data_IF_291864513368
#
_entry.id   IF_291864513368
#
_cell.length_a   1.000
_cell.length_b   1.000
_cell.length_c   1.000
_cell.angle_alpha   90.00
_cell.angle_beta   90.00
_cell.angle_gamma   90.00
#
_symmetry.space_group_name_H-M   'P 1'
#
loop_
_entity.id
_entity.type
_entity.pdbx_description
1 polymer ?
#
# COMPACT_ATOMS: atom_id res chain seq x y z
N UNK A 1 3.96 -18.77 -0.37
CA UNK A 1 3.73 -17.21 -0.09
C UNK A 1 4.07 -16.28 -0.85
N UNK A 2 3.11 -14.57 -1.28
CA UNK A 2 3.56 -13.95 -2.20
C UNK A 2 4.61 -12.61 -0.86
N UNK A 3 5.58 -12.32 -1.63
CA UNK A 3 5.86 -11.54 -1.08
C UNK A 3 6.87 -10.70 -1.92
N UNK A 4 6.79 -8.96 -1.66
CA UNK A 4 6.93 -7.83 -2.60
C UNK A 4 7.76 -7.40 -1.67
N UNK A 5 8.70 -5.99 -2.39
CA UNK A 5 9.46 -5.32 -1.52
C UNK A 5 9.18 -4.28 -1.76
N UNK A 6 9.11 -3.01 -0.92
CA UNK A 6 9.07 -1.40 -0.26
C UNK A 6 10.57 -0.95 -0.79
N UNK A 7 10.72 -0.16 -1.74
CA UNK A 7 11.75 0.76 -1.19
C UNK A 7 11.06 2.67 -1.53
N UNK A 8 11.90 3.21 -0.94
CA UNK A 8 11.82 5.14 -1.47
C UNK A 8 13.17 5.61 -2.03
N UNK A 9 13.31 5.03 -3.26
CA UNK A 9 14.57 5.49 -3.97
C UNK A 9 14.16 7.43 -4.19
N UNK A 10 15.48 8.09 -4.22
CA UNK A 10 15.66 9.60 -4.37
C UNK A 10 15.97 9.84 -5.96
N UNK A 11 15.94 9.19 -6.47
CA UNK A 11 16.02 9.14 -7.84
C UNK A 11 15.58 8.02 -9.05
N UNK A 12 15.12 8.02 -10.49
CA UNK A 12 14.40 7.10 -11.32
C UNK A 12 15.08 6.46 -11.19
N UNK A 13 16.64 6.69 -11.64
CA UNK A 13 17.57 5.70 -11.94
C UNK A 13 17.91 4.57 -10.88
N UNK A 14 17.70 4.97 -9.31
CA UNK A 14 17.96 4.07 -8.73
C UNK A 14 16.19 3.48 -7.93
N UNK A 15 15.31 4.05 -8.87
CA UNK A 15 14.10 3.04 -8.48
C UNK A 15 14.11 2.00 -9.55
N UNK A 16 14.45 2.15 -10.93
CA UNK A 16 14.76 1.22 -12.32
C UNK A 16 15.53 0.13 -11.50
N UNK A 17 17.00 0.67 -10.94
CA UNK A 17 17.95 -0.05 -9.98
C UNK A 17 17.62 -1.21 -8.95
N UNK A 18 16.87 -0.71 -8.25
CA UNK A 18 16.13 -1.48 -7.18
C UNK A 18 14.89 -2.30 -7.37
N UNK A 19 14.39 -1.90 -8.51
CA UNK A 19 13.31 -2.93 -9.47
C UNK A 19 13.89 -3.82 -10.08
N UNK A 20 15.21 -3.56 -10.97
CA UNK A 20 16.06 -4.47 -11.49
C UNK A 20 16.62 -5.71 -10.37
N UNK A 21 16.89 -5.28 -9.02
CA UNK A 21 17.53 -6.31 -8.02
C UNK A 21 16.72 -7.13 -7.74
N UNK A 22 15.59 -6.44 -7.17
CA UNK A 22 14.28 -7.49 -6.43
C UNK A 22 13.84 -8.23 -7.73
N UNK A 23 13.89 -7.56 -8.98
CA UNK A 23 13.04 -8.69 -9.77
C UNK A 23 13.99 -10.12 -10.00
N UNK A 24 15.43 -9.50 -10.19
CA UNK A 24 16.52 -10.61 -10.43
C UNK A 24 16.79 -11.35 -9.62
N UNK A 25 16.23 -11.20 -8.39
CA UNK A 25 16.04 -12.05 -6.48
C UNK A 25 14.93 -12.85 -6.53
N UNK A 26 14.07 -12.88 -7.37
CA UNK A 26 12.61 -13.05 -7.57
C UNK A 26 11.41 -12.25 -7.08
N UNK A 27 11.55 -11.69 -6.58
CA UNK A 27 10.47 -10.96 -5.64
C UNK A 27 9.23 -10.65 -6.78
N UNK A 28 8.06 -10.68 -6.28
CA UNK A 28 6.89 -11.19 -6.75
C UNK A 28 6.25 -9.78 -7.45
N UNK A 29 6.56 -8.47 -6.22
CA UNK A 29 5.93 -7.16 -6.64
C UNK A 29 7.16 -6.14 -6.42
N UNK A 30 7.19 -4.81 -6.64
CA UNK A 30 8.09 -4.04 -6.01
C UNK A 30 7.16 -2.74 -5.67
N UNK A 31 6.96 -2.01 -4.68
CA UNK A 31 6.14 -1.20 -4.21
C UNK A 31 7.05 0.56 -3.75
N UNK A 32 6.48 1.21 -3.76
CA UNK A 32 6.80 2.60 -3.91
C UNK A 32 5.96 3.60 -3.52
N UNK A 33 6.26 4.45 -2.17
CA UNK A 33 5.44 5.43 -1.69
C UNK A 33 5.10 6.41 -2.60
N UNK A 34 3.89 7.39 -2.45
CA UNK A 34 3.92 9.11 -2.64
C UNK A 34 3.60 9.87 -1.41
N UNK A 35 5.27 10.24 -1.12
CA UNK A 35 5.74 11.05 -0.09
C UNK A 35 6.13 12.67 -0.45
N UNK A 36 6.89 12.99 -0.38
CA UNK A 36 7.89 14.20 -0.85
C UNK A 36 8.59 14.18 -1.65
N UNK A 37 8.94 13.06 -2.12
CA UNK A 37 10.03 12.99 -3.39
C UNK A 37 9.35 12.53 -4.21
N UNK A 38 9.89 11.75 -5.44
CA UNK A 38 9.52 11.04 -6.68
C UNK A 38 8.00 11.33 -6.58
N UNK A 39 7.80 11.62 -7.94
CA UNK A 39 5.97 11.62 -8.09
C UNK A 39 6.09 9.61 -8.39
N UNK A 40 5.33 9.12 -8.01
CA UNK A 40 5.78 7.77 -8.04
C UNK A 40 4.68 6.72 -9.23
N UNK A 41 4.14 7.83 -9.74
CA UNK A 41 3.35 7.16 -11.08
C UNK A 41 4.34 7.77 -12.02
N UNK A 42 5.00 8.33 -12.27
CA UNK A 42 5.93 8.85 -13.17
C UNK A 42 7.38 7.88 -13.24
N UNK A 43 7.61 7.69 -12.11
CA UNK A 43 9.02 6.99 -11.75
C UNK A 43 8.64 5.38 -11.71
N UNK A 44 7.47 4.84 -11.74
CA UNK A 44 7.11 3.45 -11.85
C UNK A 44 6.83 3.52 -13.17
N UNK A 45 6.60 4.59 -14.36
CA UNK A 45 6.27 4.19 -15.92
C UNK A 45 7.31 3.82 -16.27
N UNK A 46 8.70 4.64 -16.11
CA UNK A 46 9.89 4.64 -16.34
C UNK A 46 10.32 2.94 -15.64
N UNK A 47 10.10 2.71 -14.77
CA UNK A 47 10.50 1.56 -14.28
C UNK A 47 9.66 0.34 -15.17
N UNK A 48 8.14 0.62 -15.11
CA UNK A 48 7.78 -0.81 -15.91
C UNK A 48 8.02 -0.61 -17.47
N UNK A 49 8.83 0.19 -18.05
CA UNK A 49 9.34 -0.18 -18.95
C UNK A 49 10.67 -0.61 -19.18
N UNK A 50 11.65 -0.27 -18.12
CA UNK A 50 12.69 -0.95 -17.96
C UNK A 50 13.02 -2.56 -17.34
N UNK A 51 11.91 -2.70 -16.75
CA UNK A 51 12.07 -3.79 -15.85
C UNK A 51 10.56 -4.39 -16.20
N UNK A 52 10.39 -5.80 -17.06
CA UNK A 52 9.18 -5.84 -17.67
C UNK A 52 8.64 -7.34 -16.86
N UNK A 53 9.24 -7.72 -15.55
CA UNK A 53 8.70 -8.99 -15.38
C UNK A 53 8.50 -8.49 -13.69
N UNK A 54 8.73 -7.67 -12.98
CA UNK A 54 7.95 -7.69 -11.58
C UNK A 54 6.71 -6.45 -11.85
N UNK A 55 5.74 -7.24 -10.97
CA UNK A 55 4.50 -6.44 -10.16
C UNK A 55 5.24 -5.11 -9.77
N UNK A 56 4.28 -3.92 -9.99
CA UNK A 56 4.25 -2.80 -9.62
C UNK A 56 2.99 -2.40 -8.80
N UNK A 57 3.26 -1.49 -7.69
CA UNK A 57 2.31 -0.93 -6.25
C UNK A 57 2.53 0.54 -5.79
N UNK A 58 1.57 1.22 -6.20
CA UNK A 58 1.97 2.54 -4.78
C UNK A 58 1.69 2.31 -3.65
N UNK A 59 2.73 2.64 -2.53
CA UNK A 59 2.52 2.30 -1.48
C UNK A 59 2.39 3.61 -0.44
N UNK A 60 1.13 4.54 -0.51
CA UNK A 60 0.31 4.68 -0.81
C UNK A 60 0.18 6.14 -1.83
N UNK A 61 -0.44 6.72 -2.80
CA UNK A 61 -0.92 7.83 -3.56
C UNK A 61 -1.95 8.19 -2.52
N UNK A 62 -1.88 9.85 -2.28
CA UNK A 62 -2.35 10.44 -1.91
C UNK A 62 -3.75 11.05 -2.50
N UNK A 63 -4.86 11.29 -1.75
CA UNK A 63 -6.50 11.43 -2.98
C UNK A 63 -6.52 12.85 -2.84
N UNK A 64 -6.15 13.25 -1.35
CA UNK A 64 -6.78 14.86 -1.40
C UNK A 64 -5.83 15.82 -2.37
N UNK A 65 -4.83 15.81 -2.69
CA UNK A 65 -3.86 16.63 -3.84
C UNK A 65 -4.16 16.28 -5.52
N UNK A 66 -4.51 15.20 -5.45
CA UNK A 66 -5.16 14.73 -7.22
C UNK A 66 -7.00 14.38 -7.51
N UNK A 67 -6.89 15.11 -8.20
CA UNK A 67 -8.69 14.51 -8.43
C UNK A 67 -8.56 13.49 -9.20
N UNK A 68 -9.83 12.85 -8.70
CA UNK A 68 -9.80 11.32 -9.07
C UNK A 68 -10.01 10.92 -10.64
N UNK A 69 -10.23 11.67 -11.38
CA UNK A 69 -9.90 12.17 -13.35
C UNK A 69 -8.60 11.47 -13.65
N UNK A 70 -8.09 12.54 -13.25
CA UNK A 70 -6.27 13.09 -13.38
C UNK A 70 -5.46 11.93 -13.03
N UNK A 71 -5.96 11.13 -11.56
CA UNK A 71 -5.23 10.20 -11.14
C UNK A 71 -5.61 8.70 -11.60
N UNK A 72 -7.01 8.92 -12.24
CA UNK A 72 -6.81 7.37 -13.29
C UNK A 72 -6.84 7.60 -14.65
N UNK A 73 -6.11 8.73 -15.48
CA UNK A 73 -5.67 9.25 -16.43
C UNK A 73 -4.16 8.49 -16.53
N UNK A 74 -3.45 8.86 -15.15
CA UNK A 74 -2.11 8.59 -14.70
C UNK A 74 -2.17 6.89 -14.31
N UNK A 75 -3.15 6.53 -13.90
CA UNK A 75 -2.59 4.84 -13.59
C UNK A 75 -3.02 4.04 -15.03
N UNK A 76 -3.99 4.42 -15.31
CA UNK A 76 -4.13 3.68 -16.80
C UNK A 76 -3.42 3.97 -17.99
N UNK A 77 -2.77 5.01 -18.12
CA UNK A 77 -1.02 5.45 -18.90
C UNK A 77 0.00 4.41 -18.11
N UNK A 78 -0.11 4.14 -17.04
CA UNK A 78 1.29 3.41 -16.10
C UNK A 78 0.70 1.90 -16.14
N UNK A 79 -0.53 1.88 -16.77
CA UNK A 79 -0.70 0.37 -16.64
C UNK A 79 -0.78 -0.49 -18.14
N UNK A 80 -0.78 0.92 -19.18
CA UNK A 80 -1.25 -0.03 -20.54
C UNK A 80 1.10 0.20 -20.37
N UNK A 81 1.64 0.78 -20.15
CA UNK A 81 3.18 0.37 -20.25
C UNK A 81 3.38 -0.74 -19.55
N UNK A 82 2.63 -0.97 -18.23
CA UNK A 82 3.31 -2.17 -17.26
C UNK A 82 2.60 -3.28 -17.56
N UNK A 83 1.85 -3.36 -19.31
CA UNK A 83 1.20 -4.25 -19.56
C UNK A 83 0.26 -5.34 -18.65
N UNK A 84 -0.49 -4.73 -17.76
CA UNK A 84 -1.42 -5.11 -16.67
C UNK A 84 -0.61 -5.38 -15.23
N UNK A 85 0.49 -4.91 -15.00
CA UNK A 85 1.11 -5.28 -14.13
C UNK A 85 1.06 -4.32 -12.81
N UNK A 86 0.30 -3.29 -13.04
CA UNK A 86 0.47 -2.49 -12.55
C UNK A 86 -0.82 -2.59 -10.57
N UNK A 87 -0.54 -1.88 -9.74
CA UNK A 87 -1.57 -1.89 -9.19
C UNK A 87 -1.33 -0.50 -7.87
N UNK A 88 -2.53 -0.19 -8.39
CA UNK A 88 -2.84 1.23 -7.46
C UNK A 88 -3.14 1.29 -6.31
N UNK A 89 -2.37 1.18 -5.48
CA UNK A 89 -2.68 2.08 -3.64
C UNK A 89 -2.95 3.63 -3.39
N UNK A 90 -4.40 3.63 -3.12
CA UNK A 90 -4.19 5.06 -2.45
C UNK A 90 -4.58 5.54 -0.76
N UNK A 91 -4.27 6.40 -1.09
CA UNK A 91 -4.61 6.77 1.06
C UNK A 91 -5.02 8.29 1.11
N UNK A 92 -5.66 8.43 2.15
CA UNK A 92 -5.87 9.79 2.46
C UNK A 92 -4.98 10.53 3.20
N UNK A 93 -3.92 10.08 2.88
CA UNK A 93 -2.70 10.63 4.00
C UNK A 93 -3.20 11.18 5.44
N UNK A 94 -2.69 12.41 6.36
CA UNK A 94 -3.17 12.26 7.67
C UNK A 94 -3.42 13.62 7.67
N UNK A 95 -4.92 14.05 8.69
CA UNK A 95 -5.11 15.40 8.43
C UNK A 95 -3.78 16.32 8.86
N UNK A 96 -3.31 16.43 9.79
CA UNK A 96 -1.44 17.42 9.64
C UNK A 96 -0.97 18.01 8.68
N UNK A 97 -1.10 16.44 7.54
CA UNK A 97 -0.39 16.87 6.46
C UNK A 97 -0.93 17.58 5.46
N UNK A 98 -2.39 17.13 5.61
CA UNK A 98 -3.31 17.70 4.28
C UNK A 98 -3.81 19.24 4.64
N UNK A 99 -4.10 19.27 6.07
CA UNK A 99 -4.17 20.91 6.51
C UNK A 99 -2.78 21.57 6.61
N UNK A 100 -2.11 21.09 7.01
CA UNK A 100 -1.04 21.91 7.44
C UNK A 100 -0.14 22.46 6.53
N UNK A 101 0.34 21.30 5.40
CA UNK A 101 1.22 21.13 4.55
C UNK A 101 0.79 21.82 3.16
N UNK A 102 -0.55 20.94 2.78
CA UNK A 102 -1.25 21.48 1.85
C UNK A 102 -2.36 22.44 1.74
N UNK A 103 -2.70 22.89 3.29
CA UNK A 103 -3.63 23.97 2.66
C UNK A 103 -5.08 23.75 2.35
N UNK A 104 -5.33 22.13 2.55
CA UNK A 104 -6.18 21.47 2.00
C UNK A 104 -7.35 21.13 3.05
N UNK A 105 -8.90 20.86 3.28
CA UNK A 105 -9.73 20.84 4.25
C UNK A 105 -9.87 19.24 4.30
N UNK A 106 -9.25 18.33 5.65
CA UNK A 106 -9.70 17.26 5.82
C UNK A 106 -10.58 16.90 6.32
N UNK A 107 -11.87 17.22 6.11
CA UNK A 107 -13.35 16.63 6.40
C UNK A 107 -13.86 15.56 5.78
N UNK A 108 -15.06 14.62 6.95
CA UNK A 108 -15.50 13.63 6.40
C UNK A 108 -14.81 12.67 5.57
N UNK A 109 -14.07 11.73 5.81
CA UNK A 109 -12.88 10.91 5.14
C UNK A 109 -13.49 10.11 4.68
N UNK A 110 -14.05 9.33 5.10
CA UNK A 110 -15.28 8.59 4.93
C UNK A 110 -16.16 8.86 3.46
N UNK A 111 -16.34 10.17 3.54
CA UNK A 111 -17.28 10.11 2.52
C UNK A 111 -16.84 10.98 1.38
N UNK A 112 -15.58 11.49 1.55
CA UNK A 112 -13.84 12.32 0.88
C UNK A 112 -13.68 10.62 0.43
N UNK A 113 -13.55 9.40 0.76
CA UNK A 113 -13.34 8.64 0.06
C UNK A 113 -14.03 7.48 -0.88
N UNK A 114 -15.49 7.83 -0.19
CA UNK A 114 -16.71 6.81 -0.96
C UNK A 114 -16.62 7.91 -2.23
N UNK A 115 -16.82 9.30 -2.67
CA UNK A 115 -17.13 10.05 -3.31
C UNK A 115 -15.86 9.64 -4.39
N UNK A 116 -14.67 9.78 -3.52
CA UNK A 116 -13.49 9.65 -4.86
C UNK A 116 -13.58 8.40 -5.93
N UNK A 117 -13.72 7.34 -4.98
CA UNK A 117 -13.99 5.77 -5.82
C UNK A 117 -14.83 5.95 -6.75
N UNK A 118 -16.24 6.85 -6.44
CA UNK A 118 -17.39 6.45 -7.06
C UNK A 118 -17.16 7.13 -8.68
N UNK A 119 -15.79 8.00 -8.95
CA UNK A 119 -15.16 8.64 -9.94
C UNK A 119 -14.03 8.01 -10.64
N UNK A 120 -13.37 7.37 -9.92
CA UNK A 120 -12.01 6.81 -9.82
C UNK A 120 -12.24 5.32 -10.72
N UNK A 121 -12.94 4.39 -9.77
CA UNK A 121 -13.05 3.12 -10.03
C UNK A 121 -13.81 2.99 -11.39
N UNK A 122 -15.13 3.68 -12.02
CA UNK A 122 -15.48 3.43 -13.27
C UNK A 122 -13.97 4.05 -14.29
N UNK A 123 -13.60 4.62 -14.16
CA UNK A 123 -12.47 5.65 -14.89
C UNK A 123 -11.33 4.24 -15.18
N UNK A 124 -10.90 4.00 -13.62
CA UNK A 124 -9.82 2.73 -13.62
C UNK A 124 -10.18 1.21 -14.83
N UNK A 125 -12.02 0.99 -14.78
CA UNK A 125 -12.79 -0.18 -15.40
C UNK A 125 -12.62 0.21 -16.74
N UNK A 126 -12.07 1.31 -18.04
CA UNK A 126 -12.39 1.51 -18.62
C UNK A 126 -14.12 2.19 -19.24
N UNK A 127 -14.73 2.63 -18.24
CA UNK A 127 -16.00 3.08 -18.19
C UNK A 127 -15.93 4.59 -17.71
N UNK A 128 -17.23 5.14 -18.52
CA UNK A 128 -17.39 6.44 -18.18
C UNK A 128 -17.25 6.77 -16.56
N UNK A 129 -17.15 8.60 -15.88
CA UNK A 129 -17.66 8.08 -14.43
C UNK A 129 -18.73 9.35 -14.86
N UNK A 130 -20.04 9.12 -14.27
CA UNK A 130 -21.08 9.93 -13.85
C UNK A 130 -21.68 10.42 -12.34
N UNK A 131 -21.12 11.44 -12.06
CA UNK A 131 -20.93 11.30 -10.84
C UNK A 131 -21.32 12.66 -10.12
N UNK A 132 -22.17 12.85 -9.26
CA UNK A 132 -22.24 14.24 -8.25
C UNK A 132 -22.13 13.90 -6.89
N UNK A 133 -21.65 14.19 -6.14
CA UNK A 133 -20.62 14.32 -4.86
C UNK A 133 -21.19 15.70 -3.73
N UNK A 134 -21.02 15.73 -2.92
CA UNK A 134 -21.05 16.93 -2.21
C UNK A 134 -20.12 17.67 -2.54
N UNK A 135 -18.34 17.01 -2.62
CA UNK A 135 -17.11 17.40 -2.64
C UNK A 135 -16.77 17.03 -4.10
N UNK A 136 -17.12 16.30 -4.59
CA UNK A 136 -16.27 15.63 -5.85
C UNK A 136 -17.15 15.25 -7.07
N UNK A 137 -16.93 15.89 -7.87
CA UNK A 137 -17.85 15.56 -9.62
C UNK A 137 -17.07 15.30 -10.61
N UNK A 138 -17.75 14.50 -11.52
CA UNK A 138 -17.12 13.50 -12.49
C UNK A 138 -17.62 13.39 -13.21
N UNK A 139 -17.13 14.04 -14.78
CA UNK A 139 -18.61 13.60 -15.86
C UNK A 139 -18.04 13.29 -17.31
N UNK A 140 -17.26 12.84 -17.49
CA UNK A 140 -16.22 12.11 -18.13
C UNK A 140 -15.55 10.72 -18.46
N UNK A 141 -15.39 10.28 -19.77
CA UNK A 141 -14.24 8.99 -19.91
C UNK A 141 -13.22 9.30 -20.54
N UNK A 142 -12.49 8.13 -20.22
CA UNK A 142 -10.88 8.07 -20.65
C UNK A 142 -10.32 7.52 -21.81
N UNK A 143 -9.97 8.13 -23.12
CA UNK A 143 -9.23 8.06 -24.18
C UNK A 143 -8.29 6.68 -23.99
N UNK A 144 -7.76 5.97 -23.46
CA UNK A 144 -6.51 5.16 -23.11
C UNK A 144 -6.64 4.18 -23.78
N UNK A 145 -6.75 3.42 -24.83
CA UNK A 145 -6.42 2.23 -25.49
C UNK A 145 -5.94 1.19 -25.18
N UNK A 146 -5.76 -0.16 -24.92
CA UNK A 146 -5.30 -1.01 -24.82
C UNK A 146 -4.73 -1.11 -23.19
N UNK A 147 -5.35 0.06 -22.59
CA UNK A 147 -5.35 -0.34 -20.62
C UNK A 147 -6.41 -1.06 -20.62
N UNK A 148 -5.66 -2.17 -19.87
CA UNK A 148 -6.64 -2.87 -18.71
C UNK A 148 -6.89 -2.42 -17.84
N UNK A 149 -8.37 -3.25 -17.03
CA UNK A 149 -8.45 -2.64 -15.86
C UNK A 149 -7.21 -2.52 -14.76
N UNK A 150 -7.46 -1.41 -13.82
CA UNK A 150 -6.20 -1.03 -12.57
C UNK A 150 -7.06 -1.61 -11.24
N UNK A 151 -6.45 -2.41 -10.99
CA UNK A 151 -6.37 -3.35 -9.16
C UNK A 151 -6.17 -2.03 -8.48
N UNK A 152 -6.81 -1.84 -7.12
CA UNK A 152 -6.92 -0.76 -6.67
C UNK A 152 -7.17 -1.55 -5.51
N UNK A 153 -6.01 -0.64 -4.07
CA UNK A 153 -5.97 -0.86 -3.27
C UNK A 153 -6.26 0.16 -2.38
N UNK A 154 -7.13 0.22 -1.49
CA UNK A 154 -7.03 1.50 -0.30
C UNK A 154 -6.22 1.26 0.85
N UNK A 155 -5.40 2.26 1.57
CA UNK A 155 -4.85 2.20 2.72
C UNK A 155 -5.79 2.13 4.03
N UNK A 156 -6.60 1.44 3.97
CA UNK A 156 -7.86 1.44 4.77
C UNK A 156 -7.79 0.46 6.45
N UNK A 157 -7.99 1.36 7.45
CA UNK A 157 -7.44 0.57 8.96
C UNK A 157 -8.99 0.69 9.69
N UNK A 158 -9.83 1.50 9.81
CA UNK A 158 -10.60 1.65 10.46
C UNK A 158 -12.20 1.18 9.45
N UNK A 159 -13.14 0.76 10.98
CA UNK A 159 -14.00 -0.39 10.28
C UNK A 159 -15.06 0.31 8.82
N UNK A 160 -14.95 1.52 9.23
CA UNK A 160 -15.99 2.35 7.80
C UNK A 160 -15.02 2.50 6.79
N UNK A 161 -14.08 2.51 7.19
CA UNK A 161 -13.23 2.77 5.57
C UNK A 161 -12.71 1.30 4.89
N UNK A 162 -12.81 0.14 5.68
CA UNK A 162 -12.89 -1.05 5.46
C UNK A 162 -13.96 -1.46 4.80
N UNK A 163 -15.32 -1.33 4.83
CA UNK A 163 -16.33 -1.48 4.59
C UNK A 163 -16.53 -0.69 3.13
N UNK A 164 -16.05 0.58 3.26
CA UNK A 164 -16.13 1.58 1.54
C UNK A 164 -14.99 0.52 0.93
N UNK A 165 -13.91 0.21 1.33
CA UNK A 165 -13.18 -0.45 0.37
C UNK A 165 -13.59 -2.05 -0.09
N UNK A 166 -14.06 -2.61 1.06
CA UNK A 166 -14.77 -4.00 0.61
C UNK A 166 -15.68 -4.03 -0.44
N UNK A 167 -16.43 -3.17 -0.74
CA UNK A 167 -17.35 -2.09 -1.64
C UNK A 167 -17.02 -1.83 -2.76
N UNK A 168 -16.57 -1.17 -2.74
CA UNK A 168 -15.73 -0.45 -3.90
C UNK A 168 -14.23 -1.06 -4.69
N UNK A 169 -13.24 -1.36 -4.00
CA UNK A 169 -12.22 -1.38 -4.38
C UNK A 169 -11.65 -3.09 -4.45
N UNK A 170 -10.39 -3.27 -4.64
CA UNK A 170 -10.14 -4.69 -4.90
C UNK A 170 -9.69 -5.14 -2.97
N UNK A 171 -8.95 -3.89 -2.64
CA UNK A 171 -8.90 -4.72 -1.32
C UNK A 171 -8.21 -3.42 -0.73
N UNK A 172 -7.26 -4.32 0.71
CA UNK A 172 -6.64 -2.89 1.80
C UNK A 172 -4.71 -3.09 1.54
N UNK A 173 -4.39 -2.07 1.97
CA UNK A 173 -3.11 -2.13 1.94
C UNK A 173 -2.48 -1.43 3.24
N UNK A 174 -1.79 -2.58 4.37
CA UNK A 174 -1.65 -2.38 5.86
C UNK A 174 -0.26 -1.62 6.22
N UNK A 175 -0.41 -0.33 6.53
CA UNK A 175 1.05 -0.23 7.38
C UNK A 175 1.00 -0.01 8.76
N UNK A 176 2.18 -0.92 9.76
CA UNK A 176 1.88 -0.89 10.79
C UNK A 176 1.31 -1.65 11.62
N UNK A 177 0.70 -2.22 10.98
CA UNK A 177 -0.68 -3.23 11.27
C UNK A 177 0.02 -4.77 11.30
N UNK A 178 0.25 -5.51 12.95
CA UNK A 178 0.67 -6.86 13.03
C UNK A 178 -0.10 -8.08 12.66
N UNK A 179 0.21 -9.23 13.25
CA UNK A 179 -0.80 -10.25 12.86
C UNK A 179 -2.22 -10.52 13.54
N UNK A 180 -2.29 -9.87 14.71
CA UNK A 180 -3.19 -10.19 16.01
C UNK A 180 -4.28 -9.09 15.52
N UNK A 181 -4.06 -7.91 15.02
CA UNK A 181 -4.92 -6.69 14.59
C UNK A 181 -5.40 -6.97 13.17
N UNK A 182 -4.90 -7.76 12.18
CA UNK A 182 -5.04 -8.51 10.73
C UNK A 182 -5.97 -9.42 10.97
N UNK A 183 -5.82 -10.70 12.08
CA UNK A 183 -6.74 -11.62 12.10
C UNK A 183 -7.88 -11.31 12.74
N UNK A 184 -7.57 -10.71 13.83
CA UNK A 184 -8.88 -10.10 14.80
C UNK A 184 -9.89 -8.24 13.78
N UNK A 185 -9.50 -7.99 13.37
CA UNK A 185 -10.07 -7.09 13.16
C UNK A 185 -9.87 -6.55 11.30
N UNK A 186 -8.69 -6.56 10.38
CA UNK A 186 -8.38 -6.09 9.24
C UNK A 186 -9.83 -7.64 8.17
N UNK A 187 -9.35 -8.99 8.57
CA UNK A 187 -9.72 -9.81 7.46
C UNK A 187 -10.80 -9.60 7.91
N UNK A 188 -11.46 -9.95 9.16
CA UNK A 188 -12.87 -10.32 9.28
C UNK A 188 -14.06 -9.17 8.99
N UNK A 189 -13.25 -7.93 9.01
CA UNK A 189 -14.00 -6.85 8.98
C UNK A 189 -14.27 -6.58 7.21
N UNK A 190 -13.28 -6.90 6.43
CA UNK A 190 -13.06 -6.61 5.05
C UNK A 190 -13.46 -7.33 4.31
N UNK A 191 -13.06 -8.98 4.54
CA UNK A 191 -14.40 -10.00 4.20
C UNK A 191 -15.72 -10.58 4.14
N UNK A 192 -16.20 -10.17 5.51
CA UNK A 192 -18.00 -9.94 5.52
C UNK A 192 -18.45 -8.57 4.98
N UNK A 193 -17.37 -7.68 4.57
CA UNK A 193 -17.92 -6.22 3.87
C UNK A 193 -18.24 -6.93 2.50
N UNK A 194 -17.76 -7.05 2.00
CA UNK A 194 -16.92 -8.13 0.67
C UNK A 194 -18.27 -9.05 0.16
N UNK A 195 -18.11 -9.97 1.00
CA UNK A 195 -19.54 -10.95 1.13
C UNK A 195 -20.85 -10.83 0.85
N UNK A 196 -21.08 -9.24 1.64
CA UNK A 196 -22.44 -8.89 2.19
C UNK A 196 -22.75 -8.10 0.44
N UNK A 197 -21.83 -7.71 0.13
CA UNK A 197 -21.73 -6.85 -1.45
C UNK A 197 -21.47 -7.48 -2.80
N UNK A 198 -21.54 -9.45 -2.50
CA UNK A 198 -21.18 -9.80 -3.35
C UNK A 198 -20.36 -10.00 -4.50
N UNK A 199 -19.11 -9.55 -3.56
CA UNK A 199 -17.94 -9.22 -4.46
C UNK A 199 -16.82 -10.62 -4.05
N UNK A 200 -16.00 -10.52 -4.65
CA UNK A 200 -14.48 -11.10 -4.38
C UNK A 200 -14.37 -10.88 -3.22
N UNK A 201 -13.47 -12.38 -2.54
CA UNK A 201 -12.68 -11.69 -1.14
C UNK A 201 -11.75 -10.61 -1.34
N UNK A 202 -11.69 -10.26 -0.79
CA UNK A 202 -10.50 -8.68 -1.12
C UNK A 202 -8.61 -9.35 -0.72
N UNK A 203 -8.34 -8.46 -1.37
CA UNK A 203 -6.37 -8.90 -1.34
C UNK A 203 -6.39 -8.02 -0.32
N UNK A 204 -5.44 -8.44 0.39
CA UNK A 204 -4.73 -7.63 2.02
C UNK A 204 -3.34 -7.79 1.84
N UNK A 205 -3.14 -6.78 1.96
CA UNK A 205 -1.60 -6.70 1.48
C UNK A 205 -0.67 -5.81 2.86
N UNK A 206 -0.14 -6.63 3.74
CA UNK A 206 0.29 -5.98 5.00
C UNK A 206 1.85 -5.71 4.78
N UNK A 207 2.54 -4.38 4.83
CA UNK A 207 3.71 -4.07 4.70
C UNK A 207 3.94 -4.06 6.30
N UNK A 208 5.41 -4.28 6.86
CA UNK A 208 5.62 -4.24 8.04
C UNK A 208 7.49 -3.83 8.14
N UNK A 209 8.75 -2.93 8.97
CA UNK A 209 9.56 -3.43 8.86
C UNK A 209 10.30 -4.48 8.98
N UNK A 210 11.69 -4.73 8.19
CA UNK A 210 11.80 -5.94 8.34
C UNK A 210 13.18 -5.70 8.70
N UNK A 211 14.10 -6.50 9.38
CA UNK A 211 15.37 -6.65 9.61
C UNK A 211 16.05 -7.94 9.83
N UNK A 212 16.45 -8.98 9.54
CA UNK A 212 17.66 -9.77 9.51
C UNK A 212 19.04 -9.41 10.28
N UNK A 213 18.90 -10.07 11.52
CA UNK A 213 20.22 -9.40 12.37
C UNK A 213 20.36 -10.76 13.86
N UNK A 214 21.25 -10.33 13.84
CA UNK A 214 21.77 -11.01 15.53
C UNK A 214 21.79 -10.27 16.36
N UNK A 215 21.83 -8.59 16.41
CA UNK A 215 21.77 -7.55 17.54
C UNK A 215 20.00 -7.26 17.36
N UNK A 216 19.24 -8.20 17.99
CA UNK A 216 17.87 -7.45 17.81
C UNK A 216 17.97 -5.91 18.80
N UNK A 217 18.52 -5.90 19.73
CA UNK A 217 17.92 -4.65 20.45
C UNK A 217 18.31 -3.52 19.89
N UNK A 218 19.62 -3.18 19.00
CA UNK A 218 19.96 -2.18 18.24
C UNK A 218 18.87 -1.75 16.96
N UNK A 219 19.04 -3.14 16.19
CA UNK A 219 17.89 -3.03 14.82
C UNK A 219 16.55 -2.47 15.71
N UNK A 220 15.91 -2.99 17.11
CA UNK A 220 14.77 -2.45 17.58
C UNK A 220 14.47 -0.83 17.91
N UNK A 221 16.02 -0.24 18.28
CA UNK A 221 16.29 0.76 18.65
C UNK A 221 15.94 1.77 17.54
N UNK A 222 16.96 1.01 16.50
CA UNK A 222 16.78 1.98 15.10
C UNK A 222 15.53 2.30 14.06
N UNK A 223 14.30 0.79 14.58
CA UNK A 223 12.85 1.24 14.51
C UNK A 223 12.43 2.14 15.33
N UNK A 224 12.41 1.82 16.13
CA UNK A 224 11.77 3.26 17.20
C UNK A 224 12.25 4.15 16.95
N UNK A 225 13.51 4.76 16.67
CA UNK A 225 13.79 6.14 16.20
C UNK A 225 12.97 6.16 14.71
N UNK A 226 13.22 5.55 13.58
CA UNK A 226 12.99 5.67 12.16
C UNK A 226 11.70 5.70 12.08
N UNK A 227 10.61 4.93 12.82
CA UNK A 227 8.84 4.98 12.69
C UNK A 227 8.74 5.63 13.96
N UNK A 228 9.09 6.68 14.57
CA UNK A 228 8.53 7.03 15.80
C UNK A 228 7.23 7.77 15.81
N UNK A 229 7.77 8.60 14.60
CA UNK A 229 6.06 9.78 13.89
C UNK A 229 4.83 8.63 13.91
N UNK A 230 4.79 7.29 13.64
CA UNK A 230 3.51 6.31 13.34
C UNK A 230 2.62 5.65 14.74
N UNK A 231 3.62 6.46 15.98
CA UNK A 231 2.96 5.75 17.02
C UNK A 231 2.00 7.28 17.28
N UNK A 232 2.02 8.58 16.48
CA UNK A 232 1.55 9.28 17.30
C UNK A 232 0.04 9.92 15.94
N UNK A 233 0.67 8.66 15.06
CA UNK A 233 -1.09 9.21 14.13
C UNK A 233 -2.16 8.08 14.47
N UNK A 234 -2.90 9.13 14.88
CA UNK A 234 -4.42 8.70 15.51
C UNK A 234 -4.90 7.06 15.03
N UNK A 235 -4.57 6.96 13.58
CA UNK A 235 -4.83 5.87 12.74
C UNK A 235 -4.00 4.70 13.27
N UNK A 236 -2.82 4.84 13.07
CA UNK A 236 -2.04 4.05 13.16
C UNK A 236 -2.03 3.14 14.92
N UNK A 237 -1.82 4.19 15.80
CA UNK A 237 -2.10 4.37 17.27
C UNK A 237 -2.95 3.48 17.62
N UNK A 238 -4.46 3.61 16.90
CA UNK A 238 -5.52 2.52 17.13
C UNK A 238 -5.34 1.23 16.39
N UNK A 239 -4.42 1.06 15.63
CA UNK A 239 -4.03 -0.84 15.62
C UNK A 239 -2.96 -1.04 16.20
N UNK A 240 -2.18 -0.26 16.85
CA UNK A 240 -1.10 -0.72 17.81
C UNK A 240 -1.49 -1.05 19.32
N UNK A 241 -2.72 -0.56 19.73
CA UNK A 241 -2.99 -0.43 20.80
C UNK A 241 -4.34 -1.52 20.43
N UNK A 242 -4.50 -2.20 19.55
CA UNK A 242 -5.01 -3.69 19.12
C UNK A 242 -4.41 -4.65 19.16
N UNK A 243 -3.08 -4.69 18.91
CA UNK A 243 -2.11 -5.27 18.77
C UNK A 243 -0.98 -5.84 19.77
N UNK A 244 -1.83 -4.81 20.95
CA UNK A 244 -1.27 -5.19 22.27
C UNK A 244 0.48 -4.39 22.76
N UNK A 245 0.59 -3.86 21.85
CA UNK A 245 1.92 -2.93 21.89
C UNK A 245 2.36 -1.76 21.98
N UNK A 246 3.40 -1.36 22.60
CA UNK A 246 3.69 0.26 22.86
C UNK A 246 4.38 1.31 21.29
N UNK A 247 4.83 0.63 20.84
CA UNK A 247 5.27 1.23 19.46
C UNK A 247 5.66 0.50 18.64
N UNK A 248 5.77 1.53 17.48
CA UNK A 248 5.92 0.42 15.61
C UNK A 248 6.96 -0.06 15.73
N UNK A 249 8.35 -0.51 16.70
CA UNK A 249 9.17 -0.92 16.52
C UNK A 249 8.93 -2.34 17.11
N UNK A 250 7.87 -2.49 17.94
CA UNK A 250 7.52 -3.77 18.34
C UNK A 250 6.33 -4.52 17.36
N UNK A 251 5.88 -3.91 16.28
CA UNK A 251 4.96 -4.53 15.16
C UNK A 251 6.43 -4.78 14.08
N UNK A 252 7.65 -4.63 14.15
CA UNK A 252 8.35 -4.52 13.03
C UNK A 252 9.26 -5.90 13.19
N UNK A 253 9.42 -6.87 12.43
CA UNK A 253 9.84 -7.99 11.92
C UNK A 253 11.55 -8.11 12.31
N UNK A 254 11.73 -8.68 13.40
CA UNK A 254 13.36 -8.67 13.55
C UNK A 254 13.97 -9.52 14.29
N UNK A 255 14.97 -10.07 14.32
CA UNK A 255 15.76 -10.95 14.70
C UNK A 255 16.68 -11.80 13.46
N UNK A 256 16.74 -13.14 14.05
CA UNK A 256 17.41 -14.14 12.74
C UNK A 256 16.55 -14.51 11.89
N UNK A 257 17.06 -15.37 11.11
CA UNK A 257 16.43 -15.47 9.68
C UNK A 257 14.84 -16.72 10.41
N UNK A 258 14.70 -17.72 11.18
CA UNK A 258 13.99 -17.99 11.63
C UNK A 258 12.34 -17.50 12.09
N UNK A 259 13.45 -16.41 13.29
CA UNK A 259 12.48 -15.54 14.11
C UNK A 259 11.75 -14.38 12.69
N UNK A 260 12.20 -13.97 12.01
CA UNK A 260 11.44 -13.44 10.68
C UNK A 260 11.00 -13.86 10.02
N UNK A 261 11.11 -15.06 8.99
CA UNK A 261 10.18 -16.31 9.03
C UNK A 261 9.20 -16.71 9.12
N UNK A 262 9.40 -16.98 10.80
CA UNK A 262 7.61 -17.50 11.38
C UNK A 262 6.90 -16.09 11.65
N UNK A 263 7.38 -15.38 11.69
CA UNK A 263 6.64 -13.61 11.71
C UNK A 263 6.21 -13.37 10.39
N UNK A 264 6.56 -13.64 9.02
CA UNK A 264 6.03 -13.28 8.14
C UNK A 264 4.61 -14.31 7.72
N UNK A 265 5.37 -16.02 8.62
CA UNK A 265 4.72 -16.60 7.94
C UNK A 265 2.50 -16.43 8.97
N UNK A 266 3.19 -15.89 10.12
CA UNK A 266 1.96 -15.41 10.72
C UNK A 266 1.30 -14.41 10.49
N UNK A 267 1.97 -13.61 9.58
CA UNK A 267 1.05 -12.45 8.94
C UNK A 267 -0.20 -13.34 8.13
N UNK A 268 0.73 -14.17 7.11
CA UNK A 268 -0.29 -15.10 6.24
C UNK A 268 -1.41 -15.82 7.18
N UNK A 269 -0.76 -16.64 8.16
CA UNK A 269 -2.12 -17.44 8.41
C UNK A 269 -3.06 -16.45 9.29
N UNK A 270 -2.81 -14.97 9.45
CA UNK A 270 -4.06 -14.00 10.17
C UNK A 270 -4.82 -13.32 8.86
N UNK A 271 -4.78 -14.25 7.71
CA UNK A 271 -5.33 -13.74 6.90
C UNK A 271 -4.67 -12.77 5.52
N UNK A 272 -3.27 -12.23 5.65
CA UNK A 272 -3.15 -11.26 4.63
C UNK A 272 -2.59 -12.35 3.20
N UNK A 273 -2.67 -11.82 2.22
CA UNK A 273 -2.44 -12.20 1.06
C UNK A 273 -1.56 -12.55 0.50
N UNK A 274 -0.83 -11.00 0.73
CA UNK A 274 0.65 -10.54 0.11
C UNK A 274 1.02 -10.04 1.32
N UNK A 275 2.30 -10.02 1.28
CA UNK A 275 3.22 -9.65 2.69
C UNK A 275 4.68 -8.47 1.43
N UNK A 276 4.87 -7.10 2.06
CA UNK A 276 5.85 -6.42 1.52
C UNK A 276 6.58 -5.83 2.87
N UNK A 277 7.63 -6.19 2.41
CA UNK A 277 8.97 -6.59 2.92
C UNK A 277 9.33 -4.76 3.02
N UNK A 278 9.68 -4.35 4.13
CA UNK A 278 9.83 -2.80 4.45
C UNK A 278 11.56 -3.14 4.93
N UNK A 279 12.85 -3.53 4.47
CA UNK A 279 13.64 -3.42 4.66
C UNK A 279 14.42 -2.41 5.17
N UNK A 280 14.82 -2.05 6.44
CA UNK A 280 15.12 -1.17 6.83
C UNK A 280 16.18 -0.37 7.38
N UNK A 281 17.24 -1.33 7.82
CA UNK A 281 18.44 -1.74 8.35
C UNK A 281 19.14 -2.94 7.97
N UNK A 282 20.48 -3.37 8.34
CA UNK A 282 20.85 -4.47 7.49
C UNK A 282 20.52 -5.30 6.13
N UNK A 283 20.25 -4.14 5.01
CA UNK A 283 19.61 -4.69 3.72
C UNK A 283 19.97 -5.83 3.22
N UNK A 284 21.08 -5.84 2.95
CA UNK A 284 21.94 -7.23 2.00
C UNK A 284 20.84 -8.49 2.71
N UNK A 285 21.02 -8.61 4.13
CA UNK A 285 20.99 -10.00 4.73
C UNK A 285 19.17 -10.35 4.80
N UNK A 286 18.85 -9.24 5.24
CA UNK A 286 17.45 -8.84 4.93
C UNK A 286 17.07 -9.65 3.48
N UNK A 287 17.39 -9.29 2.63
CA UNK A 287 16.92 -9.74 1.35
C UNK A 287 17.51 -10.62 0.85
N UNK A 288 18.64 -10.87 1.15
CA UNK A 288 18.73 -12.61 0.87
C UNK A 288 18.44 -13.82 1.80
N UNK A 289 17.69 -13.01 2.78
CA UNK A 289 16.44 -14.47 3.83
C UNK A 289 15.63 -14.15 2.82
N UNK A 290 15.08 -13.31 2.81
CA UNK A 290 13.27 -12.92 2.00
C UNK A 290 13.52 -13.81 0.58
N UNK A 291 15.09 -13.53 -0.11
CA UNK A 291 15.00 -14.33 -1.13
C UNK A 291 14.89 -16.14 -1.45
N UNK A 292 15.20 -16.43 -0.13
CA UNK A 292 15.06 -17.74 0.13
C UNK A 292 14.05 -18.10 0.96
N UNK A 293 13.00 -17.02 0.78
CA UNK A 293 11.63 -17.62 0.78
C UNK A 293 10.31 -18.01 -0.21
N UNK A 294 11.03 -17.43 -1.41
CA UNK A 294 10.46 -17.40 -2.96
C UNK A 294 10.46 -19.14 -3.69
#
# INVERSE_FOLDING_TARGET
MEIGIFSQPDTVDKAVEHAKLFSDAGFGSYWMPQIFGLDTLTALTVVAREVPKVRLGTAVVPTYPRHPAMLAAQARTLQQVADGRFTLGIGLSHQMVIEGMFGMTFEKPVRHLREYLSILMPLLNGEAADFDGETLHGHLGLEIPDSTPVDTLVAALGTQMLNVTARMAQGTATWMTGPTTIGSHIAPTINKAAAEAGRPAPRIVCALPVCVTDDEAAARATAAEQFLVYGFLPSYRAMLDREGVEGPADVALVGDAATVRAGIEKIFESGATEFVAVPYDNRDATLEMLAGLL
#
